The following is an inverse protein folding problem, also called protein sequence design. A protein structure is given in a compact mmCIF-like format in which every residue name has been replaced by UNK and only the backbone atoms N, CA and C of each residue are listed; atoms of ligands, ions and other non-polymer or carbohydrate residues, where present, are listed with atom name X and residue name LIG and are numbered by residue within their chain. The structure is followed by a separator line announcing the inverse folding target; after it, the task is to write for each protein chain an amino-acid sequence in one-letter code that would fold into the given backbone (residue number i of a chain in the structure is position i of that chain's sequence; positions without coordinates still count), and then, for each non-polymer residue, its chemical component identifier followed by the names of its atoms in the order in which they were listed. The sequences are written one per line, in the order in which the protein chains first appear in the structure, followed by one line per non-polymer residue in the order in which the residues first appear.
data_IF_417810297836
#
_entry.id   IF_417810297836
#
_cell.length_a   1.000
_cell.length_b   1.000
_cell.length_c   1.000
_cell.angle_alpha   90.00
_cell.angle_beta   90.00
_cell.angle_gamma   90.00
#
_symmetry.space_group_name_H-M   'P 1'
#
loop_
_entity.id
_entity.type
_entity.pdbx_description
1 polymer ?
#
# COMPACT_ATOMS: atom_id res chain seq x y z
N UNK A 1 -62.51 31.91 -33.49
CA UNK A 1 -62.06 30.49 -33.93
C UNK A 1 -60.76 30.58 -33.25
N UNK A 2 -60.29 30.12 -32.48
CA UNK A 2 -59.13 30.10 -31.81
C UNK A 2 -58.08 28.96 -31.61
N UNK A 3 -56.86 28.98 -32.21
CA UNK A 3 -55.63 28.03 -32.68
C UNK A 3 -55.16 27.54 -31.26
N UNK A 4 -55.52 26.40 -31.03
CA UNK A 4 -54.96 25.85 -29.57
C UNK A 4 -53.56 25.58 -30.16
N UNK A 5 -52.29 25.97 -29.68
CA UNK A 5 -51.40 25.38 -29.97
C UNK A 5 -50.68 24.74 -28.92
N UNK A 6 -50.64 23.22 -29.80
CA UNK A 6 -50.12 21.82 -28.45
C UNK A 6 -48.81 22.31 -28.71
N UNK A 7 -48.74 22.84 -27.96
CA UNK A 7 -46.59 22.41 -27.41
C UNK A 7 -46.20 21.02 -26.35
N UNK A 8 -46.13 20.83 -27.21
CA UNK A 8 -45.45 19.19 -26.92
C UNK A 8 -44.46 19.08 -26.15
N UNK A 9 -44.72 19.42 -24.48
CA UNK A 9 -43.84 19.23 -23.65
C UNK A 9 -42.88 17.43 -24.06
N UNK A 10 -41.67 17.60 -24.73
CA UNK A 10 -40.72 16.65 -24.37
C UNK A 10 -40.59 16.40 -22.67
N UNK A 11 -41.27 16.12 -22.30
CA UNK A 11 -40.26 15.31 -20.28
C UNK A 11 -39.26 14.36 -20.89
N UNK A 12 -37.96 15.08 -21.64
CA UNK A 12 -36.57 14.25 -21.38
C UNK A 12 -36.93 13.95 -19.69
N UNK A 13 -36.69 12.30 -19.53
CA UNK A 13 -36.59 12.04 -18.23
C UNK A 13 -35.12 12.88 -18.36
N UNK A 14 -35.02 13.64 -17.47
CA UNK A 14 -33.72 13.91 -16.60
C UNK A 14 -33.09 12.70 -16.07
N UNK A 15 -32.66 11.77 -16.63
CA UNK A 15 -31.53 11.31 -15.92
C UNK A 15 -30.48 11.38 -14.85
N UNK A 16 -31.56 12.27 -13.72
CA UNK A 16 -30.84 12.40 -12.05
C UNK A 16 -29.84 10.91 -12.31
N UNK A 17 -28.46 11.68 -12.27
CA UNK A 17 -27.60 11.04 -11.71
C UNK A 17 -27.63 11.22 -10.61
N UNK A 18 -27.99 9.56 -10.14
CA UNK A 18 -27.84 9.43 -8.70
C UNK A 18 -26.13 8.73 -9.18
N UNK A 19 -25.40 9.79 -8.80
CA UNK A 19 -24.09 9.42 -8.64
C UNK A 19 -24.40 8.77 -7.33
N UNK A 20 -24.05 7.24 -7.23
CA UNK A 20 -24.91 6.34 -6.21
C UNK A 20 -23.59 6.40 -5.26
N UNK A 21 -24.77 7.15 -4.08
CA UNK A 21 -23.73 6.70 -2.50
C UNK A 21 -23.23 5.72 -2.45
N UNK A 22 -22.00 5.22 -2.84
CA UNK A 22 -21.16 3.84 -2.91
C UNK A 22 -20.09 3.74 -1.65
N UNK A 23 -20.41 2.30 -1.51
CA UNK A 23 -19.02 1.79 -0.74
C UNK A 23 -18.10 2.23 -1.37
N UNK A 24 -16.57 2.08 -0.83
CA UNK A 24 -15.65 2.69 -1.64
C UNK A 24 -14.25 1.67 -1.15
N UNK A 25 -13.54 1.20 -1.72
CA UNK A 25 -12.25 1.47 -1.13
C UNK A 25 -11.35 2.49 -2.10
N UNK A 26 -10.49 2.95 -1.24
CA UNK A 26 -9.01 3.48 -2.75
C UNK A 26 -7.84 3.29 -2.27
N UNK A 27 -7.24 2.60 -2.98
CA UNK A 27 -5.92 2.68 -2.78
C UNK A 27 -4.94 4.09 -3.24
N UNK A 28 -4.03 4.69 -1.93
CA UNK A 28 -3.54 5.26 -2.71
C UNK A 28 -1.91 5.07 -2.59
N UNK A 29 -1.04 5.27 -3.53
CA UNK A 29 0.35 5.08 -3.37
C UNK A 29 1.02 6.07 -3.62
N UNK A 30 2.55 6.72 -3.12
CA UNK A 30 2.79 7.37 -2.96
C UNK A 30 4.50 6.73 -3.23
N UNK A 31 4.96 7.21 -4.77
CA UNK A 31 6.27 6.30 -4.81
C UNK A 31 7.59 6.68 -3.86
N UNK A 32 8.62 6.33 -3.78
CA UNK A 32 9.63 6.66 -3.67
C UNK A 32 10.62 7.83 -4.67
N UNK A 33 11.19 9.00 -4.06
CA UNK A 33 11.20 9.99 -4.94
C UNK A 33 12.41 9.68 -5.77
N UNK A 34 13.18 8.58 -5.93
CA UNK A 34 13.97 7.89 -7.15
C UNK A 34 13.75 6.66 -6.58
N UNK A 35 13.61 5.82 -7.99
CA UNK A 35 13.52 3.92 -7.79
C UNK A 35 13.96 3.18 -6.65
N UNK A 36 13.60 2.55 -6.19
CA UNK A 36 14.48 1.83 -5.06
C UNK A 36 15.10 0.41 -6.12
N UNK A 37 16.48 0.41 -5.92
CA UNK A 37 17.09 -0.98 -6.66
C UNK A 37 17.34 -1.98 -5.90
N UNK A 38 16.03 -2.84 -6.51
CA UNK A 38 16.10 -4.19 -5.59
C UNK A 38 17.19 -5.41 -6.05
N UNK A 39 18.47 -5.00 -6.81
CA UNK A 39 19.32 -6.21 -7.64
C UNK A 39 19.97 -6.71 -6.76
N UNK A 40 20.48 -6.08 -6.12
CA UNK A 40 21.72 -6.33 -4.78
C UNK A 40 21.54 -5.59 -3.31
N UNK A 41 21.70 -6.23 -2.35
CA UNK A 41 21.98 -5.26 -0.93
C UNK A 41 22.68 -4.40 -1.39
N UNK A 42 23.29 -4.10 -1.90
CA UNK A 42 24.76 -2.88 -2.26
C UNK A 42 23.82 -1.65 -3.16
N UNK A 43 22.93 -2.21 -3.62
CA UNK A 43 22.09 -1.28 -5.20
C UNK A 43 20.67 -1.14 -4.59
N UNK A 44 19.99 -1.45 -3.53
CA UNK A 44 19.44 -1.26 -2.95
C UNK A 44 19.29 -0.40 -1.55
N UNK A 45 20.76 -0.28 -0.89
CA UNK A 45 21.38 0.61 0.12
C UNK A 45 21.61 1.88 -0.45
N UNK A 46 22.17 2.13 -1.67
CA UNK A 46 22.74 2.83 -2.36
C UNK A 46 21.50 3.92 -2.75
N UNK A 47 20.66 3.02 -3.13
CA UNK A 47 19.24 3.63 -4.09
C UNK A 47 18.65 4.41 -2.66
N UNK A 48 18.59 3.59 -1.61
CA UNK A 48 17.65 4.19 -0.04
C UNK A 48 18.53 5.14 0.76
N UNK A 49 19.87 5.42 0.26
CA UNK A 49 20.63 6.64 1.02
C UNK A 49 20.38 7.41 0.14
N UNK A 50 20.52 7.72 -0.73
CA UNK A 50 20.02 8.58 -2.40
C UNK A 50 18.39 9.38 -2.05
N UNK A 51 17.58 8.36 -2.00
CA UNK A 51 16.68 9.08 -1.05
C UNK A 51 16.38 9.71 0.27
N UNK A 52 17.12 8.97 0.94
CA UNK A 52 17.28 10.32 1.92
C UNK A 52 17.73 11.49 2.21
N UNK A 53 18.50 11.89 1.18
CA UNK A 53 19.01 12.74 0.51
C UNK A 53 18.54 14.03 -0.21
N UNK A 54 17.75 13.33 -1.11
CA UNK A 54 16.46 13.82 -1.86
C UNK A 54 16.03 14.81 -1.19
N UNK A 55 15.55 16.48 -1.07
CA UNK A 55 14.99 17.08 -0.97
C UNK A 55 13.62 17.35 -1.26
N UNK A 56 13.03 16.66 -1.03
CA UNK A 56 11.05 16.53 -1.51
C UNK A 56 9.97 17.93 -1.03
N UNK A 57 9.32 18.82 -1.58
CA UNK A 57 8.58 19.39 -1.40
C UNK A 57 7.62 19.05 -0.03
N UNK A 58 7.98 17.74 0.98
CA UNK A 58 7.43 17.45 1.68
C UNK A 58 7.71 17.09 2.70
N UNK A 59 8.46 18.05 3.81
CA UNK A 59 9.25 18.64 4.83
C UNK A 59 8.90 17.36 6.01
N UNK A 60 7.46 17.61 6.13
CA UNK A 60 6.59 16.36 7.12
C UNK A 60 6.54 15.03 6.87
N UNK A 61 6.30 14.74 5.74
CA UNK A 61 6.11 13.64 5.11
C UNK A 61 7.01 12.85 4.36
N UNK A 62 8.23 12.65 4.38
CA UNK A 62 9.10 12.19 3.77
C UNK A 62 8.75 10.88 3.47
N UNK A 63 8.79 9.79 2.66
CA UNK A 63 8.46 8.42 2.48
C UNK A 63 10.04 8.05 1.23
N UNK A 64 10.85 8.16 1.84
CA UNK A 64 12.38 7.33 1.29
C UNK A 64 12.13 5.90 0.80
N UNK A 65 10.82 5.29 1.48
CA UNK A 65 10.46 4.41 0.46
C UNK A 65 9.12 4.06 -0.41
N UNK A 66 8.68 5.17 -0.22
CA UNK A 66 7.43 5.03 -0.81
C UNK A 66 6.23 4.77 0.16
N UNK A 67 5.40 5.22 -0.05
CA UNK A 67 4.16 4.60 0.93
C UNK A 67 2.65 4.25 0.45
N UNK A 68 1.63 3.49 0.93
CA UNK A 68 0.73 3.07 0.80
C UNK A 68 -0.74 3.89 1.87
N UNK A 69 -1.43 4.72 1.46
CA UNK A 69 -2.69 4.89 2.05
C UNK A 69 -3.93 3.85 1.63
N UNK A 70 -4.98 3.74 2.58
CA UNK A 70 -6.15 3.34 2.26
C UNK A 70 -6.85 4.16 2.77
N UNK A 71 -8.40 4.44 1.75
CA UNK A 71 -9.40 5.30 2.02
C UNK A 71 -10.56 4.30 1.97
N UNK A 72 -11.16 3.78 2.86
CA UNK A 72 -12.40 3.17 3.31
C UNK A 72 -13.65 3.80 3.44
N UNK A 73 -14.64 3.95 2.81
CA UNK A 73 -15.75 4.70 3.18
C UNK A 73 -17.42 4.80 2.83
N UNK A 74 -18.51 5.00 3.44
CA UNK A 74 -19.72 5.06 2.54
C UNK A 74 -20.13 6.17 3.41
N UNK A 75 -21.63 6.70 3.06
CA UNK A 75 -22.69 7.46 3.50
C UNK A 75 -21.88 7.61 4.90
N UNK A 76 -22.02 7.01 6.35
CA UNK A 76 -22.05 7.02 7.47
C UNK A 76 -20.42 6.78 8.01
N UNK A 77 -19.55 6.44 7.76
CA UNK A 77 -18.22 5.61 7.76
C UNK A 77 -17.20 6.24 6.94
N UNK A 78 -16.15 6.50 7.60
CA UNK A 78 -14.72 7.15 6.86
C UNK A 78 -13.59 6.98 8.08
N UNK A 79 -12.71 6.08 7.20
CA UNK A 79 -11.53 6.25 7.35
C UNK A 79 -10.14 5.93 6.37
N UNK A 80 -9.76 6.92 6.32
CA UNK A 80 -8.08 7.43 5.84
C UNK A 80 -6.69 6.76 6.63
N UNK A 81 -6.12 5.92 6.29
CA UNK A 81 -5.31 4.81 6.94
C UNK A 81 -4.15 4.83 6.09
N UNK A 82 -3.06 5.42 7.02
CA UNK A 82 -1.56 4.66 6.34
C UNK A 82 -0.81 3.92 7.44
N UNK A 83 -0.34 2.78 7.43
CA UNK A 83 0.64 2.36 8.65
C UNK A 83 2.07 3.01 8.81
N UNK A 84 2.65 3.13 9.64
CA UNK A 84 4.01 3.68 10.01
C UNK A 84 4.43 3.36 11.59
N UNK A 85 5.66 3.29 11.22
CA UNK A 85 7.02 3.05 12.40
C UNK A 85 6.15 4.42 13.26
N UNK A 86 6.04 4.16 14.88
CA UNK A 86 6.44 5.58 16.14
C UNK A 86 7.97 6.10 15.72
N UNK A 87 8.48 6.24 15.70
CA UNK A 87 9.80 6.38 15.90
C UNK A 87 11.11 6.28 14.39
N UNK A 88 10.90 6.89 13.88
CA UNK A 88 12.09 6.81 12.75
C UNK A 88 14.03 6.94 12.80
N UNK A 89 13.63 7.59 15.03
CA UNK A 89 14.99 7.17 15.01
C UNK A 89 15.08 6.41 15.56
N UNK A 90 14.18 5.15 16.11
CA UNK A 90 13.94 3.87 16.44
C UNK A 90 14.86 2.87 15.30
N UNK A 91 13.98 2.93 14.51
CA UNK A 91 14.38 2.33 13.30
C UNK A 91 15.69 2.96 13.07
N UNK A 92 16.33 3.83 12.80
CA UNK A 92 17.53 4.13 12.37
C UNK A 92 18.40 3.71 13.36
N UNK A 93 18.38 3.57 15.12
CA UNK A 93 19.25 4.15 15.82
C UNK A 93 19.55 1.81 15.80
N UNK A 94 17.81 1.07 15.48
CA UNK A 94 18.43 -0.36 15.13
C UNK A 94 19.60 -0.84 14.03
N UNK A 95 19.04 0.29 12.75
CA UNK A 95 20.11 -0.14 12.10
C UNK A 95 21.85 0.01 12.08
N UNK A 96 22.13 1.37 12.94
CA UNK A 96 23.23 2.03 13.23
C UNK A 96 24.21 1.58 14.54
N UNK A 97 23.25 1.33 15.44
CA UNK A 97 23.31 1.74 16.88
C UNK A 97 23.77 0.01 17.35
N UNK A 98 22.82 -0.35 17.16
CA UNK A 98 22.28 -1.98 17.61
C UNK A 98 22.79 -2.99 16.46
N UNK A 99 23.30 -2.31 15.32
CA UNK A 99 23.59 -3.58 14.24
C UNK A 99 23.16 -4.71 14.09
N UNK A 100 21.45 -4.25 13.30
CA UNK A 100 20.38 -5.43 13.07
C UNK A 100 21.18 -5.52 11.47
N UNK A 101 21.80 -4.46 10.90
CA UNK A 101 22.10 -4.83 9.28
C UNK A 101 20.85 -4.55 8.70
N UNK A 102 20.12 -5.86 7.21
CA UNK A 102 18.98 -6.28 6.83
C UNK A 102 18.09 -7.00 7.89
N UNK A 103 18.38 -7.41 9.38
CA UNK A 103 17.43 -7.58 10.35
C UNK A 103 16.48 -7.08 10.72
N UNK A 104 16.56 -5.91 10.30
CA UNK A 104 15.43 -4.40 10.64
C UNK A 104 14.68 -4.50 9.76
N UNK A 105 14.31 -5.38 8.57
CA UNK A 105 13.47 -5.43 7.51
C UNK A 105 12.53 -6.55 8.05
N UNK A 106 12.64 -7.35 8.76
CA UNK A 106 11.87 -8.29 9.75
C UNK A 106 11.26 -7.61 11.07
N UNK A 107 12.60 -7.05 11.56
CA UNK A 107 12.12 -6.75 12.83
C UNK A 107 10.81 -5.83 12.95
N UNK A 108 9.79 -6.02 14.32
CA UNK A 108 9.30 -5.19 14.90
C UNK A 108 9.16 -3.77 15.65
N UNK A 109 8.63 -2.88 15.22
CA UNK A 109 8.80 -2.16 15.62
C UNK A 109 7.51 -0.71 16.43
N UNK A 110 7.74 -0.31 17.26
CA UNK A 110 5.81 0.37 17.84
C UNK A 110 5.47 1.11 16.67
N UNK A 111 4.33 0.78 16.14
CA UNK A 111 3.56 1.15 15.03
C UNK A 111 2.67 1.85 15.10
N UNK A 112 1.78 2.70 14.65
CA UNK A 112 0.23 3.15 14.48
C UNK A 112 0.14 3.58 12.97
N UNK A 113 -1.34 3.75 13.34
CA UNK A 113 -1.95 3.66 12.24
C UNK A 113 -1.80 5.49 12.10
N UNK A 114 -1.83 6.15 10.70
CA UNK A 114 -1.86 7.44 10.52
C UNK A 114 -3.01 7.85 10.79
N UNK A 115 -3.41 8.74 11.41
CA UNK A 115 -4.60 9.74 11.17
C UNK A 115 -5.29 10.34 9.89
N UNK A 116 -6.54 10.46 9.84
CA UNK A 116 -7.23 10.65 8.30
C UNK A 116 -6.80 12.11 8.37
N UNK A 117 -6.82 12.93 9.43
CA UNK A 117 -6.54 14.39 9.16
C UNK A 117 -4.77 14.30 8.31
N UNK A 118 -3.68 13.56 9.23
CA UNK A 118 -2.22 13.23 8.40
C UNK A 118 -2.25 12.86 7.15
N UNK A 119 -3.17 12.10 7.16
CA UNK A 119 -3.32 11.61 5.50
C UNK A 119 -3.74 12.30 4.58
N UNK A 120 -4.65 12.78 5.52
CA UNK A 120 -5.52 13.86 4.29
C UNK A 120 -4.46 14.97 3.47
N UNK A 121 -3.47 15.92 4.59
CA UNK A 121 -3.44 16.74 4.01
C UNK A 121 -1.96 16.11 3.17
N UNK A 122 -1.32 15.15 3.41
CA UNK A 122 -0.28 14.10 2.22
C UNK A 122 -1.17 14.04 1.17
N UNK A 123 -2.21 13.94 0.86
CA UNK A 123 -2.90 13.75 -0.23
C UNK A 123 -3.24 14.93 -1.04
N UNK A 124 -3.77 15.94 -0.03
CA UNK A 124 -4.21 17.55 -1.14
C UNK A 124 -2.56 17.68 -1.40
N UNK A 125 -1.49 17.64 -0.85
CA UNK A 125 0.09 18.63 -1.25
C UNK A 125 0.50 18.38 -2.59
N UNK A 126 -0.22 16.38 -2.51
CA UNK A 126 0.46 15.53 -3.53
C UNK A 126 -0.20 15.86 -4.81
N UNK A 127 -1.69 15.91 -5.25
CA UNK A 127 -2.89 15.58 -6.21
C UNK A 127 -2.18 16.68 -7.09
N UNK A 128 -1.50 18.06 -6.96
CA UNK A 128 -1.93 19.02 -7.88
C UNK A 128 -0.19 18.45 -8.40
N UNK A 129 0.73 17.69 -8.23
CA UNK A 129 1.76 17.65 -8.70
C UNK A 129 2.08 16.23 -9.35
N UNK A 130 1.22 15.36 -9.17
CA UNK A 130 1.00 13.62 -10.14
C UNK A 130 1.66 12.94 -8.88
N UNK A 131 2.72 13.60 -7.49
CA UNK A 131 3.59 12.50 -6.45
C UNK A 131 2.89 11.48 -5.86
N UNK A 132 1.56 11.41 -6.23
CA UNK A 132 0.71 10.33 -5.99
C UNK A 132 -0.06 9.65 -6.80
N UNK A 133 -0.78 8.29 -7.24
CA UNK A 133 -1.70 7.43 -8.04
C UNK A 133 -2.65 6.92 -6.89
N UNK A 134 -3.45 6.42 -7.61
CA UNK A 134 -4.52 5.56 -7.22
C UNK A 134 -5.52 4.66 -7.76
N UNK A 135 -5.84 3.52 -6.54
CA UNK A 135 -6.86 2.49 -7.54
C UNK A 135 -8.41 2.88 -6.82
N UNK A 136 -9.04 3.27 -7.59
CA UNK A 136 -10.61 3.03 -6.56
C UNK A 136 -11.35 2.02 -6.87
N UNK A 137 -12.09 1.27 -6.23
CA UNK A 137 -13.09 0.16 -5.64
C UNK A 137 -14.03 1.03 -5.50
N UNK A 138 -15.36 0.31 -6.17
CA UNK A 138 -16.92 0.34 -6.04
C UNK A 138 -17.21 -1.18 -5.47
N UNK A 139 -17.71 -0.96 -4.20
CA UNK A 139 -17.76 -2.30 -3.80
C UNK A 139 -19.66 -2.55 -3.29
N UNK A 140 -19.92 -3.55 -3.47
CA UNK A 140 -21.53 -4.26 -2.94
C UNK A 140 -21.32 -3.64 -1.04
N UNK A 141 -22.22 -3.74 -0.28
CA UNK A 141 -22.26 -3.48 1.02
C UNK A 141 -21.78 -4.48 2.06
N UNK A 142 -22.18 -5.65 1.33
CA UNK A 142 -21.65 -6.28 2.26
C UNK A 142 -19.98 -6.99 2.37
N UNK A 143 -19.00 -6.95 1.08
CA UNK A 143 -17.78 -6.45 1.22
C UNK A 143 -17.19 -5.27 2.10
N UNK A 144 -17.74 -4.43 2.00
CA UNK A 144 -17.39 -2.61 2.60
C UNK A 144 -17.30 -3.29 3.70
N UNK A 145 -18.77 -3.71 4.36
CA UNK A 145 -19.00 -4.09 5.49
C UNK A 145 -17.79 -5.42 5.96
N UNK A 146 -17.37 -6.09 5.34
CA UNK A 146 -16.65 -7.12 5.84
C UNK A 146 -15.00 -6.36 5.55
N UNK A 147 -14.60 -5.25 5.05
CA UNK A 147 -13.54 -5.02 5.45
C UNK A 147 -13.21 -3.74 6.13
N UNK A 148 -14.73 -2.98 6.64
CA UNK A 148 -14.90 -2.52 7.95
C UNK A 148 -14.49 -2.93 9.16
N UNK A 149 -15.33 -4.32 9.33
CA UNK A 149 -14.82 -4.93 10.77
C UNK A 149 -13.37 -5.99 10.78
N UNK A 150 -12.79 -5.85 9.59
CA UNK A 150 -11.25 -6.32 9.59
C UNK A 150 -10.28 -4.64 10.09
N UNK A 151 -10.75 -3.66 10.27
CA UNK A 151 -10.27 -2.65 10.32
C UNK A 151 -10.57 -2.63 11.83
N UNK A 152 -11.56 -2.60 12.18
CA UNK A 152 -11.82 -2.30 13.78
C UNK A 152 -11.20 -3.48 14.29
N UNK A 153 -11.69 -4.84 14.32
CA UNK A 153 -10.75 -5.87 15.10
C UNK A 153 -8.91 -5.82 14.76
N UNK A 154 -8.80 -5.16 13.75
CA UNK A 154 -7.31 -4.70 13.55
C UNK A 154 -6.70 -4.03 14.45
N UNK A 155 -7.69 -2.83 14.69
CA UNK A 155 -7.12 -1.86 15.47
C UNK A 155 -7.49 -2.43 17.49
N UNK A 156 -8.66 -3.08 17.63
CA UNK A 156 -9.50 -3.53 19.01
C UNK A 156 -8.17 -4.71 19.13
N UNK A 157 -7.64 -5.42 18.34
CA UNK A 157 -6.23 -6.56 18.53
C UNK A 157 -4.92 -5.84 18.86
N UNK A 158 -4.92 -4.57 18.89
CA UNK A 158 -3.53 -4.16 19.18
C UNK A 158 -2.70 -4.19 17.64
N UNK A 159 -3.31 -4.47 16.93
CA UNK A 159 -2.43 -4.73 15.81
C UNK A 159 -1.49 -3.54 14.98
N UNK A 160 -2.57 -2.85 14.99
CA UNK A 160 -2.29 -1.34 14.67
C UNK A 160 -0.94 -0.96 15.32
N UNK A 161 -0.18 -1.47 16.45
CA UNK A 161 1.01 -0.84 17.03
C UNK A 161 1.63 -1.75 16.47
N UNK A 162 1.61 -2.61 15.80
CA UNK A 162 2.89 -3.70 15.16
C UNK A 162 3.25 -2.89 13.52
N UNK A 163 4.83 -2.40 13.68
CA UNK A 163 5.03 -2.36 11.93
C UNK A 163 6.47 -2.81 12.20
N UNK A 164 6.14 -3.35 10.88
CA UNK A 164 7.37 -4.63 10.36
C UNK A 164 7.14 -4.93 9.11
N UNK A 165 8.53 -5.41 8.91
CA UNK A 165 8.63 -6.19 6.87
C UNK A 165 8.12 -7.79 6.54
N UNK A 166 7.44 -8.34 7.85
CA UNK A 166 6.74 -10.06 7.90
C UNK A 166 5.76 -9.45 7.09
N UNK A 167 4.94 -8.70 7.52
CA UNK A 167 4.08 -8.28 6.53
C UNK A 167 2.95 -9.37 6.51
N UNK A 168 2.03 -9.88 7.71
CA UNK A 168 1.65 -10.71 7.99
C UNK A 168 0.40 -10.46 8.80
N UNK A 169 -0.33 -9.28 8.23
CA UNK A 169 -1.20 -8.65 9.07
C UNK A 169 -2.87 -8.96 9.10
N UNK A 170 -3.26 -10.29 8.17
CA UNK A 170 -3.99 -11.18 8.29
C UNK A 170 -3.95 -12.59 9.71
N UNK A 171 -2.22 -12.75 9.92
CA UNK A 171 -2.46 -13.57 11.02
C UNK A 171 -1.93 -13.01 12.13
N UNK A 172 -2.31 -11.75 12.16
CA UNK A 172 -2.18 -10.69 13.62
C UNK A 172 -1.02 -10.37 13.91
N UNK A 173 0.03 -10.56 13.35
CA UNK A 173 1.46 -10.36 13.06
C UNK A 173 2.35 -8.67 13.08
N UNK A 174 1.23 -8.16 12.29
CA UNK A 174 1.53 -6.17 12.22
C UNK A 174 1.75 -6.45 10.52
N UNK A 175 2.30 -5.34 9.79
CA UNK A 175 2.27 -4.75 9.05
C UNK A 175 3.35 -3.51 8.53
N UNK A 176 3.97 -3.75 7.16
CA UNK A 176 3.99 -2.03 6.70
C UNK A 176 3.15 -1.83 5.79
N UNK A 177 2.98 -0.41 5.55
CA UNK A 177 2.29 0.25 4.78
C UNK A 177 1.38 -0.49 3.85
N UNK A 178 2.47 -0.92 2.65
CA UNK A 178 1.50 -1.70 1.61
C UNK A 178 1.37 -3.21 1.79
N UNK A 179 1.73 -3.38 2.92
CA UNK A 179 1.15 -5.25 2.99
C UNK A 179 -0.04 -4.96 4.12
N UNK A 180 -0.10 -4.02 4.53
CA UNK A 180 -1.68 -3.42 5.16
C UNK A 180 -2.62 -3.28 3.87
N UNK A 181 -2.20 -2.16 2.99
CA UNK A 181 -3.34 -2.06 2.19
C UNK A 181 -3.35 -3.00 1.03
N UNK A 182 -2.65 -4.12 0.97
CA UNK A 182 -2.54 -4.98 0.25
C UNK A 182 -3.60 -6.01 0.54
N UNK A 183 -3.72 -5.85 2.39
CA UNK A 183 -4.82 -7.50 2.94
C UNK A 183 -6.17 -6.79 2.57
N UNK A 184 -6.48 -5.73 2.62
CA UNK A 184 -7.67 -5.57 2.34
C UNK A 184 -8.43 -5.93 0.90
N UNK A 185 -7.64 -5.95 -0.37
CA UNK A 185 -7.82 -6.33 -1.44
C UNK A 185 -7.93 -7.56 -1.90
N UNK A 186 -6.91 -8.38 -1.01
CA UNK A 186 -7.11 -9.63 -0.51
C UNK A 186 -8.69 -10.12 0.05
N UNK A 187 -8.87 -9.31 0.85
CA UNK A 187 -9.74 -10.15 1.66
C UNK A 187 -11.23 -9.71 1.16
N UNK A 188 -11.27 -8.11 -0.24
CA UNK A 188 -12.06 -7.88 -0.25
C UNK A 188 -12.90 -9.22 -2.03
N UNK A 189 -11.09 -9.88 -2.37
CA UNK A 189 -10.96 -10.39 -3.59
C UNK A 189 -10.76 -9.46 -4.71
N UNK A 190 -10.23 -8.25 -4.46
CA UNK A 190 -10.67 -7.05 -5.48
C UNK A 190 -9.59 -6.92 -6.64
N UNK A 191 -8.74 -7.56 -6.48
CA UNK A 191 -7.80 -8.08 -7.77
C UNK A 191 -7.34 -9.60 -7.72
N UNK A 192 -6.84 -9.94 -9.15
CA UNK A 192 -6.39 -11.22 -9.42
C UNK A 192 -5.08 -11.63 -8.68
N UNK A 193 -4.24 -12.23 -8.29
CA UNK A 193 -2.94 -12.69 -7.84
C UNK A 193 -2.31 -12.36 -8.59
N UNK A 194 -2.29 -12.24 -10.10
CA UNK A 194 -0.60 -12.03 -10.87
C UNK A 194 -0.70 -10.70 -11.16
N UNK A 195 -1.89 -9.68 -11.12
CA UNK A 195 -1.75 -8.14 -10.89
C UNK A 195 -1.08 -8.33 -9.48
N UNK A 196 -1.47 -8.65 -8.21
CA UNK A 196 -0.30 -8.40 -7.04
C UNK A 196 0.95 -9.09 -7.12
N UNK A 197 1.20 -9.89 -8.21
CA UNK A 197 2.69 -10.22 -8.19
C UNK A 197 3.44 -9.36 -9.07
N UNK A 198 3.04 -8.52 -9.42
CA UNK A 198 3.73 -7.48 -10.34
C UNK A 198 3.82 -6.44 -9.38
N UNK A 199 3.45 -6.28 -7.77
CA UNK A 199 3.73 -5.17 -7.17
C UNK A 199 4.72 -5.74 -6.23
N UNK A 200 5.22 -6.79 -6.04
CA UNK A 200 5.91 -7.66 -5.07
C UNK A 200 7.33 -7.90 -5.53
N UNK A 201 8.03 -7.22 -4.65
CA UNK A 201 9.22 -7.52 -4.69
C UNK A 201 9.60 -9.08 -3.82
N UNK A 202 10.28 -9.93 -4.59
CA UNK A 202 10.64 -10.80 -3.54
C UNK A 202 12.29 -11.83 -3.68
N UNK A 203 13.12 -11.57 -2.48
CA UNK A 203 14.52 -11.30 -2.72
C UNK A 203 14.89 -12.39 -1.27
N UNK A 204 15.94 -12.88 -1.36
CA UNK A 204 16.61 -14.01 -0.39
C UNK A 204 17.50 -12.97 0.06
N UNK A 205 17.94 -12.96 1.17
CA UNK A 205 18.76 -12.60 1.77
C UNK A 205 19.78 -13.21 2.31
N UNK A 206 21.03 -12.89 2.58
CA UNK A 206 22.32 -13.53 3.07
C UNK A 206 21.90 -13.78 4.78
N UNK A 207 22.31 -14.67 5.19
CA UNK A 207 22.16 -14.83 7.06
C UNK A 207 23.11 -14.12 7.43
N UNK A 208 24.41 -13.74 6.61
CA UNK A 208 25.50 -12.94 6.90
C UNK A 208 25.53 -11.71 7.00
N UNK A 209 23.95 -11.14 6.85
CA UNK A 209 23.52 -9.65 5.94
C UNK A 209 22.66 -9.08 7.48
N UNK A 210 22.11 -10.46 7.94
CA UNK A 210 21.04 -10.52 9.12
C UNK A 210 21.26 -10.48 10.60
N UNK A 211 21.19 -9.18 11.39
CA UNK A 211 21.66 -9.01 12.45
C UNK A 211 20.29 -8.97 13.30
N UNK A 212 20.37 -8.90 15.19
CA UNK A 212 19.56 -8.94 15.96
C UNK A 212 18.67 -10.02 16.23
N UNK A 213 17.86 -10.09 16.53
CA UNK A 213 17.25 -11.33 17.16
C UNK A 213 16.44 -12.15 15.82
N UNK A 214 16.02 -11.92 14.77
CA UNK A 214 16.21 -12.04 13.34
C UNK A 214 17.39 -13.05 12.58
N UNK A 215 18.32 -12.69 13.54
CA UNK A 215 20.28 -13.23 12.86
C UNK A 215 20.62 -13.99 13.68
N UNK A 216 20.04 -15.03 14.89
CA UNK A 216 21.03 -15.12 16.12
C UNK A 216 21.38 -14.66 16.79
N UNK A 217 20.37 -13.00 16.92
CA UNK A 217 21.48 -12.03 17.98
C UNK A 217 23.13 -11.14 17.08
N UNK A 218 23.39 -11.58 15.96
CA UNK A 218 24.86 -11.26 15.44
C UNK A 218 24.42 -9.94 15.27
N UNK A 219 25.53 -9.07 15.86
CA UNK A 219 26.00 -7.29 15.20
C UNK A 219 26.71 -7.35 14.08
N UNK A 220 26.14 -7.30 13.22
CA UNK A 220 25.72 -6.75 11.60
C UNK A 220 25.93 -5.45 11.57
N UNK A 221 26.92 -4.83 11.50
CA UNK A 221 27.39 -3.40 10.81
C UNK A 221 26.46 -3.18 9.49
N UNK A 222 26.47 -1.76 9.21
CA UNK A 222 25.87 -1.30 7.80
C UNK A 222 26.76 -1.68 6.48
N UNK A 223 28.07 -1.79 6.96
CA UNK A 223 29.28 -1.82 6.00
C UNK A 223 29.06 -3.16 5.36
N UNK A 224 28.90 -4.21 5.55
CA UNK A 224 28.40 -5.09 4.33
C UNK A 224 27.40 -5.13 3.43
N UNK A 225 26.42 -4.16 3.89
CA UNK A 225 25.32 -4.30 2.87
C UNK A 225 25.96 -2.75 1.88
N UNK A 226 26.75 -2.37 2.17
CA UNK A 226 27.60 -1.29 0.91
C UNK A 226 28.61 -2.17 -0.06
N UNK A 227 29.21 -3.38 -0.12
CA UNK A 227 29.93 -3.85 -0.44
C UNK A 227 29.18 -5.43 -0.99
N UNK A 228 28.14 -6.15 -0.72
CA UNK A 228 27.30 -6.97 -1.02
C UNK A 228 27.06 -6.89 -2.11
N UNK A 229 27.24 -6.99 -3.84
CA UNK A 229 26.63 -7.27 -4.99
C UNK A 229 26.06 -7.97 -5.64
N UNK A 230 25.56 -8.96 -4.47
CA UNK A 230 24.14 -10.55 -5.09
C UNK A 230 23.43 -10.83 -3.76
N UNK A 231 22.76 -10.70 -3.79
CA UNK A 231 21.27 -11.54 -2.90
C UNK A 231 21.89 -13.33 -2.71
N UNK A 232 21.17 -13.98 -1.91
CA UNK A 232 21.31 -15.52 -1.63
C UNK A 232 21.11 -16.27 -2.84
N UNK A 233 22.09 -16.74 -3.06
CA UNK A 233 22.39 -17.99 -3.63
C UNK A 233 21.73 -19.14 -3.02
N UNK A 234 20.62 -19.43 -2.87
CA UNK A 234 19.99 -20.32 -2.54
C UNK A 234 19.90 -21.99 -2.51
N UNK A 235 20.92 -22.11 -3.42
CA UNK A 235 21.63 -23.73 -3.52
C UNK A 235 22.57 -23.71 -2.60
N UNK A 236 23.53 -22.54 -2.21
CA UNK A 236 24.88 -22.44 -1.32
C UNK A 236 24.78 -22.02 -0.28
N UNK A 237 23.88 -21.16 0.17
CA UNK A 237 23.83 -20.67 1.83
C UNK A 237 22.46 -20.12 2.04
N UNK A 238 22.57 -20.41 3.73
CA UNK A 238 21.51 -19.95 4.19
C UNK A 238 20.74 -18.45 4.04
N UNK A 239 19.46 -18.44 4.04
CA UNK A 239 18.44 -17.31 3.57
C UNK A 239 17.14 -17.04 4.27
N UNK A 240 17.39 -15.49 4.52
CA UNK A 240 16.17 -15.10 5.32
C UNK A 240 15.24 -14.65 3.80
N UNK A 241 13.69 -15.02 3.68
CA UNK A 241 12.89 -14.45 2.40
C UNK A 241 12.53 -13.58 2.95
N UNK A 242 12.55 -12.35 1.84
CA UNK A 242 11.57 -10.91 1.87
C UNK A 242 10.61 -10.97 0.98
N UNK A 243 9.39 -10.86 1.16
CA UNK A 243 8.30 -10.02 0.43
C UNK A 243 8.29 -9.27 0.84
N UNK A 244 8.06 -8.42 -0.35
CA UNK A 244 7.47 -7.06 0.12
C UNK A 244 7.09 -6.21 -0.94
N UNK A 245 5.48 -5.33 -0.91
CA UNK A 245 4.86 -4.81 -1.98
C UNK A 245 5.57 -3.57 -2.53
N UNK A 246 6.32 -3.18 -3.12
CA UNK A 246 6.65 -2.19 -3.45
C UNK A 246 5.98 -1.03 -4.24
N UNK A 247 5.68 0.58 -3.26
CA UNK A 247 5.24 1.49 -3.53
C UNK A 247 4.92 1.48 -5.10
N UNK A 248 6.08 2.51 -5.52
CA UNK A 248 6.88 2.70 -6.96
C UNK A 248 6.80 1.82 -7.41
N UNK A 249 6.35 0.45 -7.82
CA UNK A 249 5.50 -0.59 -8.35
C UNK A 249 4.12 -0.18 -8.82
N UNK A 250 3.15 0.00 -7.50
CA UNK A 250 1.85 -0.03 -7.85
C UNK A 250 1.97 1.87 -8.67
N UNK A 251 2.29 2.48 -8.11
CA UNK A 251 2.48 3.59 -8.45
C UNK A 251 2.90 3.56 -10.46
N UNK A 252 3.70 2.89 -10.71
CA UNK A 252 3.72 2.86 -12.10
C UNK A 252 2.82 2.03 -12.89
N UNK A 253 2.55 0.63 -12.39
CA UNK A 253 1.54 0.54 -12.73
C UNK A 253 -0.20 0.87 -12.70
N UNK A 254 -0.33 1.70 -12.22
CA UNK A 254 -1.46 2.72 -12.27
C UNK A 254 -1.15 3.83 -13.20
N UNK A 255 -0.28 4.04 -13.07
CA UNK A 255 0.12 4.76 -14.66
C UNK A 255 0.37 4.20 -16.07
N UNK A 256 0.76 3.45 -15.75
CA UNK A 256 0.80 2.54 -17.19
C UNK A 256 -0.47 1.95 -17.77
N UNK A 257 -1.32 1.82 -16.83
CA UNK A 257 -2.56 1.34 -16.96
C UNK A 257 -3.64 2.50 -17.21
N UNK A 258 -3.65 3.58 -16.37
CA UNK A 258 -3.91 5.08 -17.33
C UNK A 258 -3.51 5.15 -18.66
N UNK A 259 -2.30 5.02 -19.21
CA UNK A 259 -1.75 5.46 -19.92
C UNK A 259 -2.28 4.66 -21.29
N UNK A 260 -2.25 3.54 -20.79
CA UNK A 260 -2.45 2.48 -21.87
C UNK A 260 -3.64 1.69 -21.39
N UNK A 261 -4.45 1.98 -21.66
CA UNK A 261 -5.63 0.63 -20.94
C UNK A 261 -5.80 -0.39 -21.84
N UNK A 262 -5.52 -1.65 -21.05
CA UNK A 262 -5.83 -2.66 -20.97
C UNK A 262 -7.44 -3.10 -21.43
N UNK A 263 -7.68 -3.59 -22.58
CA UNK A 263 -8.66 -3.77 -22.82
C UNK A 263 -9.14 -5.39 -22.38
N UNK A 264 -8.45 -6.09 -21.85
CA UNK A 264 -8.69 -7.15 -20.78
C UNK A 264 -8.61 -7.56 -19.32
N UNK A 265 -8.95 -6.01 -18.89
CA UNK A 265 -8.95 -5.38 -17.56
C UNK A 265 -10.25 -4.18 -17.64
N UNK A 266 -11.51 -4.72 -17.13
CA UNK A 266 -12.29 -3.98 -17.36
C UNK A 266 -12.53 -3.03 -16.09
N UNK A 267 -12.06 -1.52 -16.36
CA UNK A 267 -11.81 -0.40 -15.27
C UNK A 267 -11.90 0.78 -16.32
N UNK A 268 -12.02 1.88 -14.99
CA UNK A 268 -12.69 3.06 -15.65
C UNK A 268 -11.60 4.07 -15.04
N UNK A 269 -10.91 5.06 -16.26
CA UNK A 269 -9.91 6.21 -15.93
C UNK A 269 -10.68 7.38 -14.85
N UNK A 270 -9.74 7.84 -14.13
CA UNK A 270 -9.72 8.67 -12.99
C UNK A 270 -8.94 9.43 -13.24
N UNK A 271 -8.73 11.05 -13.12
CA UNK A 271 -7.64 11.99 -12.63
C UNK A 271 -7.85 13.28 -11.08
N UNK A 272 -7.56 13.39 -10.31
CA UNK A 272 -7.69 14.39 -9.18
C UNK A 272 -6.39 15.56 -9.44
N UNK A 273 -6.63 16.34 -9.71
CA UNK A 273 -4.93 17.03 -9.88
C UNK A 273 -4.48 16.41 -11.15
N UNK A 274 -2.83 16.51 -10.77
CA UNK A 274 -1.85 15.50 -11.78
C UNK A 274 -1.98 13.94 -11.46
N UNK A 275 -2.43 13.61 -10.44
CA UNK A 275 -2.40 11.99 -9.69
C UNK A 275 -3.35 11.49 -10.68
N UNK A 276 -3.01 10.57 -11.06
CA UNK A 276 -3.86 9.60 -12.58
C UNK A 276 -4.35 8.63 -11.31
N UNK A 277 -5.58 7.75 -11.52
CA UNK A 277 -6.05 6.46 -11.24
C UNK A 277 -7.28 6.11 -12.16
N UNK A 278 -7.39 5.04 -11.49
CA UNK A 278 -8.25 3.35 -12.17
C UNK A 278 -9.35 3.47 -11.34
N UNK A 279 -10.61 2.91 -12.31
CA UNK A 279 -11.36 3.19 -11.50
C UNK A 279 -12.11 2.03 -11.67
N UNK A 280 -12.17 1.01 -10.49
CA UNK A 280 -12.68 -0.73 -10.61
C UNK A 280 -13.99 -0.95 -10.00
N UNK A 281 -15.27 -1.21 -10.78
CA UNK A 281 -16.38 -2.02 -10.27
C UNK A 281 -16.32 -3.40 -10.33
N UNK A 282 -16.72 -3.57 -8.88
CA UNK A 282 -17.00 -4.50 -7.86
C UNK A 282 -18.06 -5.20 -7.23
N UNK A 283 -19.11 -4.25 -7.89
CA UNK A 283 -20.23 -4.17 -6.99
C UNK A 283 -21.17 -5.69 -6.86
N UNK A 284 -20.82 -6.52 -8.78
CA UNK A 284 -21.36 -7.69 -8.66
C UNK A 284 -20.79 -8.69 -8.12
N UNK A 285 -19.67 -8.24 -7.47
CA UNK A 285 -18.63 -9.55 -7.02
C UNK A 285 -19.05 -9.84 -5.52
N UNK A 286 -19.28 -11.12 -5.12
CA UNK A 286 -19.70 -11.51 -3.78
C UNK A 286 -18.82 -11.33 -3.02
N UNK A 287 -19.08 -11.15 -1.79
CA UNK A 287 -18.18 -11.42 -0.38
C UNK A 287 -17.19 -12.50 -0.40
N UNK A 288 -16.10 -12.84 -0.68
CA UNK A 288 -14.94 -13.67 -0.59
C UNK A 288 -15.71 -14.43 0.94
N UNK A 289 -15.42 -16.21 0.45
CA UNK A 289 -16.32 -16.47 2.11
C UNK A 289 -15.04 -17.04 3.12
N UNK A 290 -13.96 -16.21 2.85
CA UNK A 290 -12.83 -16.57 3.78
C UNK A 290 -12.79 -15.84 4.82
N UNK A 291 -12.70 -16.85 6.20
CA UNK A 291 -12.35 -15.74 7.58
C UNK A 291 -11.61 -14.28 7.60
N UNK A 292 -11.55 -13.39 8.14
CA UNK A 292 -10.69 -12.42 8.07
C UNK A 292 -9.35 -12.79 8.65
N UNK A 293 -9.35 -13.55 9.68
CA UNK A 293 -8.07 -14.15 10.15
C UNK A 293 -7.30 -15.22 9.24
N UNK A 294 -6.38 -15.31 9.48
CA UNK A 294 -5.32 -16.23 8.94
C UNK A 294 -5.47 -17.04 10.12
N UNK A 295 -5.78 -18.41 10.61
CA UNK A 295 -5.38 -18.95 11.89
C UNK A 295 -3.86 -19.52 11.40
N UNK A 296 -3.29 -18.88 12.54
CA UNK A 296 -1.66 -19.21 12.48
C UNK A 296 -1.51 -21.18 12.09
N UNK A 297 -1.27 -21.72 11.17
CA UNK A 297 -1.21 -22.77 10.76
C UNK A 297 -0.98 -23.67 12.28
N UNK A 298 -1.15 -24.80 13.05
CA UNK A 298 -0.44 -25.35 13.30
C UNK A 298 0.86 -26.72 13.42
#
# INVERSE_FOLDING_TARGET
MIRRFIVSLFLLPLLFNQAAKGQQLTIYTIPSPMPLNWRSPHTLFMSYIGNLLVHTGYPRHRHPLGHVIFELRDTARYALVGAVARSRAEMFNTVTKEHYGLGTLFTTFNGKLETSEDNFHQLIDRYPKGDLAYIKFLLNEETFLHLWRYLDEYRERGYDTMYNGHNKPREGKGAGCSALAISFLELGGLLDSTTLLQWRVTINIQDKLIGGPEGDHKNISILPMAFTQRWADTAKQAYHRLSYYEPTYIYNWINTAWQYPDSSMSYGIGQRGKAKGIIIDRRDLPTPNGGIWLTPGK
#
